data_IF_698464706761
#
_entry.id   IF_698464706761
#
_cell.length_a   1.000
_cell.length_b   1.000
_cell.length_c   1.000
_cell.angle_alpha   90.00
_cell.angle_beta   90.00
_cell.angle_gamma   90.00
#
_symmetry.space_group_name_H-M   'P 1'
#
loop_
_entity.id
_entity.type
_entity.pdbx_description
1 polymer ?
#
# COMPACT_ATOMS: atom_id res chain seq x y z
N UNK A 1 -4.35 -26.06 53.61
CA UNK A 1 -4.06 -26.51 52.68
C UNK A 1 -5.06 -27.24 51.68
N UNK A 2 -5.75 -26.08 50.53
CA UNK A 2 -6.42 -26.74 49.53
C UNK A 2 -6.82 -25.37 48.64
N UNK A 3 -6.05 -25.32 47.58
CA UNK A 3 -7.52 -25.15 46.18
C UNK A 3 -7.39 -23.63 45.79
N UNK A 4 -6.84 -22.78 45.80
CA UNK A 4 -6.44 -21.72 45.34
C UNK A 4 -6.15 -21.61 43.79
N UNK A 5 -6.73 -21.80 42.46
CA UNK A 5 -5.78 -22.72 41.32
C UNK A 5 -7.01 -22.62 40.10
N UNK A 6 -7.89 -22.51 40.21
CA UNK A 6 -8.90 -22.55 38.76
C UNK A 6 -9.85 -21.48 38.88
N UNK A 7 -8.86 -20.12 37.82
CA UNK A 7 -10.17 -19.14 37.05
C UNK A 7 -10.10 -19.63 35.90
N UNK A 8 -11.20 -18.92 35.07
CA UNK A 8 -12.20 -19.38 34.31
C UNK A 8 -12.03 -20.09 32.94
N UNK A 9 -12.85 -20.98 32.25
CA UNK A 9 -13.16 -21.09 30.86
C UNK A 9 -12.43 -20.21 30.04
N UNK A 10 -11.61 -20.93 28.93
CA UNK A 10 -11.28 -20.66 27.63
C UNK A 10 -11.83 -18.74 27.53
N UNK A 11 -11.65 -17.84 27.27
CA UNK A 11 -11.78 -16.83 26.58
C UNK A 11 -11.59 -17.25 25.10
N UNK A 12 -12.89 -17.19 24.65
CA UNK A 12 -13.15 -17.88 22.72
C UNK A 12 -12.72 -16.42 22.53
N UNK A 13 -11.45 -15.79 22.52
CA UNK A 13 -11.53 -14.38 21.75
C UNK A 13 -11.32 -15.07 20.24
N UNK A 14 -12.89 -14.93 19.40
CA UNK A 14 -13.43 -14.76 18.22
C UNK A 14 -12.29 -13.94 17.81
N UNK A 15 -11.30 -13.27 17.12
CA UNK A 15 -10.43 -12.40 16.38
C UNK A 15 -11.73 -11.65 15.51
N UNK A 16 -12.18 -10.46 15.24
CA UNK A 16 -12.74 -10.07 14.57
C UNK A 16 -12.07 -10.11 13.24
N UNK A 17 -12.47 -10.94 11.98
CA UNK A 17 -11.80 -10.86 10.93
C UNK A 17 -11.12 -9.40 10.60
N UNK A 18 -9.22 -10.03 10.26
CA UNK A 18 -8.73 -7.87 10.18
C UNK A 18 -9.98 -7.85 8.82
N UNK A 19 -10.33 -6.42 8.65
CA UNK A 19 -10.91 -5.49 7.54
C UNK A 19 -10.44 -6.34 6.28
N UNK A 20 -9.60 -6.64 6.08
CA UNK A 20 -8.50 -7.35 4.42
C UNK A 20 -8.80 -8.55 4.57
N UNK A 21 -9.73 -8.93 5.49
CA UNK A 21 -9.62 -10.92 5.10
C UNK A 21 -8.08 -11.05 5.84
N UNK A 22 -8.24 -12.53 6.65
CA UNK A 22 -7.57 -13.59 7.15
C UNK A 22 -8.22 -14.86 5.83
N UNK A 23 -7.47 -15.26 5.33
CA UNK A 23 -7.63 -16.49 4.26
C UNK A 23 -8.43 -16.36 3.17
N UNK A 24 -8.23 -17.14 1.86
CA UNK A 24 -7.45 -17.05 0.91
C UNK A 24 -7.91 -16.44 -0.05
N UNK A 25 -7.32 -15.32 -0.45
CA UNK A 25 -7.70 -13.84 -1.46
C UNK A 25 -7.43 -14.52 -2.78
N UNK A 26 -7.60 -16.10 -3.63
CA UNK A 26 -7.94 -16.34 -4.62
C UNK A 26 -8.34 -17.85 -4.42
N UNK A 27 -9.68 -18.15 -4.21
CA UNK A 27 -10.57 -19.12 -3.68
C UNK A 27 -10.56 -20.02 -4.74
N UNK A 28 -10.81 -19.84 -6.13
CA UNK A 28 -10.98 -20.57 -7.31
C UNK A 28 -9.47 -20.81 -7.90
N UNK A 29 -8.68 -20.05 -7.37
CA UNK A 29 -7.18 -20.02 -8.25
C UNK A 29 -7.41 -19.17 -9.35
N UNK A 30 -7.95 -18.60 -9.81
CA UNK A 30 -8.63 -17.85 -11.45
C UNK A 30 -6.87 -17.05 -11.81
N UNK A 31 -6.66 -16.17 -10.23
CA UNK A 31 -5.06 -15.92 -10.71
C UNK A 31 -3.95 -16.55 -10.50
N UNK A 32 -3.75 -18.12 -10.25
CA UNK A 32 -3.04 -18.72 -9.75
C UNK A 32 -1.43 -18.72 -10.90
N UNK A 33 -2.04 -18.76 -12.32
CA UNK A 33 -1.18 -19.01 -13.13
C UNK A 33 -0.23 -17.41 -13.73
N UNK A 34 -0.32 -16.57 -13.17
CA UNK A 34 0.34 -15.33 -13.33
C UNK A 34 1.13 -15.24 -11.78
N UNK A 35 0.58 -15.93 -10.62
CA UNK A 35 1.16 -15.83 -9.01
C UNK A 35 2.26 -17.04 -9.86
N UNK A 36 2.36 -17.67 -10.42
CA UNK A 36 3.26 -18.99 -10.39
C UNK A 36 4.15 -18.40 -11.32
N UNK A 37 4.24 -17.57 -12.25
CA UNK A 37 4.75 -16.60 -13.11
C UNK A 37 5.65 -15.72 -12.13
N UNK A 38 5.07 -14.79 -10.96
CA UNK A 38 5.64 -14.19 -10.02
C UNK A 38 6.35 -14.33 -8.94
N UNK A 39 6.26 -15.89 -8.76
CA UNK A 39 6.76 -16.96 -7.90
C UNK A 39 8.52 -17.14 -8.49
N UNK A 40 7.83 -17.71 -10.07
CA UNK A 40 9.24 -18.28 -10.38
C UNK A 40 10.10 -17.20 -10.89
N UNK A 41 9.91 -15.54 -11.27
CA UNK A 41 10.60 -14.71 -11.42
C UNK A 41 11.35 -14.15 -9.83
N UNK A 42 10.50 -13.91 -9.12
CA UNK A 42 11.43 -13.97 -7.98
C UNK A 42 12.70 -14.83 -7.40
N UNK A 43 12.02 -16.34 -7.90
CA UNK A 43 12.97 -17.50 -7.74
C UNK A 43 14.26 -16.95 -8.54
N UNK A 44 14.48 -16.88 -9.85
CA UNK A 44 15.24 -17.14 -11.04
C UNK A 44 16.35 -15.46 -10.26
N UNK A 45 15.82 -14.48 -9.69
CA UNK A 45 16.70 -13.16 -9.44
C UNK A 45 16.25 -13.26 -7.80
N UNK A 46 16.57 -14.43 -7.27
CA UNK A 46 17.11 -14.87 -5.59
C UNK A 46 16.22 -13.63 -4.68
N UNK A 47 15.15 -13.21 -5.04
CA UNK A 47 14.10 -12.22 -4.44
C UNK A 47 14.89 -11.13 -4.46
N UNK A 48 15.54 -10.67 -4.88
CA UNK A 48 15.74 -9.35 -5.64
C UNK A 48 14.70 -8.72 -6.36
N UNK A 49 13.83 -7.30 -6.32
CA UNK A 49 12.91 -6.22 -6.86
C UNK A 49 13.28 -5.98 -8.20
N UNK A 50 13.65 -7.37 -9.19
CA UNK A 50 13.75 -6.97 -10.62
C UNK A 50 12.55 -6.18 -10.94
N UNK A 51 12.50 -4.95 -12.36
CA UNK A 51 11.61 -4.82 -13.11
C UNK A 51 10.35 -6.12 -13.57
N UNK A 52 11.09 -6.54 -14.21
CA UNK A 52 10.40 -8.25 -14.74
C UNK A 52 9.54 -8.23 -13.68
N UNK A 53 9.73 -8.47 -12.30
CA UNK A 53 8.84 -9.20 -11.31
C UNK A 53 8.33 -8.50 -11.64
N UNK A 54 8.10 -7.47 -10.86
CA UNK A 54 7.01 -5.89 -10.91
C UNK A 54 6.43 -5.82 -11.95
N UNK A 55 6.67 -6.27 -12.82
CA UNK A 55 5.51 -6.30 -13.99
C UNK A 55 4.34 -7.05 -13.54
N UNK A 56 4.73 -8.49 -13.29
CA UNK A 56 4.29 -9.55 -13.05
C UNK A 56 3.55 -9.55 -11.83
N UNK A 57 3.89 -9.14 -10.74
CA UNK A 57 3.29 -8.73 -9.27
C UNK A 57 2.09 -7.74 -9.57
N UNK A 58 2.12 -6.79 -10.47
CA UNK A 58 1.10 -5.63 -11.03
C UNK A 58 0.27 -6.95 -12.29
N UNK A 59 0.29 -7.54 -12.77
CA UNK A 59 -0.41 -8.39 -13.31
C UNK A 59 -1.60 -8.94 -12.66
N UNK A 60 -0.65 -9.78 -11.53
CA UNK A 60 -1.20 -10.21 -10.21
C UNK A 60 -2.41 -9.90 -9.76
N UNK A 61 -1.85 -8.84 -9.29
CA UNK A 61 -2.56 -7.75 -8.64
C UNK A 61 -3.83 -7.24 -9.20
N UNK A 62 -3.68 -7.04 -10.62
CA UNK A 62 -4.73 -6.48 -11.38
C UNK A 62 -5.68 -7.61 -11.79
N UNK A 63 -5.65 -8.89 -11.82
CA UNK A 63 -6.23 -9.92 -11.82
C UNK A 63 -7.41 -10.10 -10.77
N UNK A 64 -6.74 -9.94 -9.57
CA UNK A 64 -7.26 -9.96 -8.20
C UNK A 64 -8.35 -9.07 -8.17
N UNK A 65 -8.15 -7.56 -8.63
CA UNK A 65 -9.17 -6.65 -8.90
C UNK A 65 -9.94 -6.81 -10.27
N UNK A 66 -9.89 -7.50 -11.22
CA UNK A 66 -10.92 -7.49 -11.92
C UNK A 66 -11.35 -8.84 -11.40
N UNK A 67 -11.50 -9.59 -10.94
CA UNK A 67 -12.25 -10.64 -10.71
C UNK A 67 -12.60 -10.22 -9.39
N UNK A 68 -12.95 -9.36 -8.52
CA UNK A 68 -13.23 -9.09 -7.21
C UNK A 68 -12.58 -9.62 -6.37
N UNK A 69 -11.43 -10.26 -6.52
CA UNK A 69 -10.77 -10.79 -5.20
C UNK A 69 -10.30 -10.40 -4.14
N UNK A 70 -9.90 -8.94 -4.68
CA UNK A 70 -9.52 -7.49 -3.81
C UNK A 70 -9.91 -6.42 -4.21
N UNK A 71 -10.42 -5.75 -3.51
CA UNK A 71 -11.03 -4.17 -3.44
C UNK A 71 -10.02 -3.35 -4.58
N UNK A 72 -10.42 -2.77 -5.31
CA UNK A 72 -9.80 -2.17 -6.47
C UNK A 72 -9.33 -0.72 -5.74
N UNK A 73 -8.25 -0.62 -5.97
CA UNK A 73 -6.84 0.38 -5.67
C UNK A 73 -6.21 0.84 -6.90
N UNK A 74 -5.79 1.80 -6.52
CA UNK A 74 -4.71 2.24 -7.37
C UNK A 74 -3.32 1.80 -7.13
N UNK A 75 -2.53 1.49 -8.75
CA UNK A 75 -0.96 0.57 -8.34
C UNK A 75 -0.50 1.55 -7.55
N UNK A 76 -0.67 2.99 -7.53
CA UNK A 76 -0.05 4.15 -7.30
C UNK A 76 0.45 3.85 -5.36
N UNK A 77 -0.95 3.26 -4.74
CA UNK A 77 -1.21 3.26 -3.43
C UNK A 77 -0.29 1.72 -3.28
N UNK A 78 -0.48 0.63 -4.17
CA UNK A 78 0.18 -0.72 -4.20
C UNK A 78 1.69 -0.50 -4.45
N UNK A 79 2.74 0.49 -4.21
CA UNK A 79 4.04 0.41 -4.29
C UNK A 79 4.19 0.46 -6.02
N UNK A 80 3.83 0.06 -7.00
CA UNK A 80 4.10 0.19 -8.16
C UNK A 80 3.87 1.86 -8.57
N UNK A 81 4.79 2.83 -8.32
CA UNK A 81 4.88 3.98 -8.64
C UNK A 81 5.98 3.37 -10.32
N UNK A 82 5.05 3.55 -11.26
CA UNK A 82 6.17 3.53 -12.30
C UNK A 82 7.10 4.47 -12.63
N UNK A 83 8.72 4.30 -12.73
CA UNK A 83 9.28 5.64 -13.18
C UNK A 83 9.44 6.18 -14.66
N UNK A 84 8.21 5.48 -14.87
CA UNK A 84 7.39 6.10 -16.09
C UNK A 84 6.56 7.24 -16.16
N UNK A 85 6.91 8.27 -15.41
CA UNK A 85 5.91 9.62 -14.69
C UNK A 85 6.88 10.75 -15.99
N UNK A 86 7.77 10.41 -16.95
CA UNK A 86 8.31 11.12 -17.53
C UNK A 86 7.86 10.65 -19.12
N UNK A 87 6.90 9.64 -19.48
CA UNK A 87 6.75 9.65 -21.07
C UNK A 87 5.59 9.37 -20.60
N UNK A 88 4.28 9.56 -21.38
CA UNK A 88 2.90 8.46 -21.82
C UNK A 88 1.57 8.55 -21.21
N UNK A 89 1.23 9.88 -20.99
CA UNK A 89 -0.50 9.73 -21.11
C UNK A 89 -0.94 8.73 -22.41
N UNK A 90 -1.94 7.80 -22.18
CA UNK A 90 -3.34 7.77 -23.08
C UNK A 90 -4.18 6.41 -22.28
N UNK A 91 -5.41 6.88 -22.07
CA UNK A 91 -6.81 6.43 -21.39
C UNK A 91 -6.63 5.26 -20.20
N UNK A 92 -7.31 5.70 -19.29
CA UNK A 92 -8.63 6.34 -18.83
C UNK A 92 -9.35 6.31 -17.89
N UNK A 93 -9.87 7.04 -17.35
CA UNK A 93 -11.13 7.25 -16.15
C UNK A 93 -10.46 6.76 -14.71
N UNK A 94 -10.53 8.54 -13.87
CA UNK A 94 -11.54 8.60 -12.60
C UNK A 94 -10.31 8.96 -11.58
N UNK A 95 -10.07 10.20 -11.50
CA UNK A 95 -9.74 10.87 -10.05
C UNK A 95 -9.28 12.76 -10.36
N UNK A 96 -10.71 13.60 -10.28
CA UNK A 96 -9.56 14.78 -9.52
C UNK A 96 -8.31 14.72 -9.13
N UNK A 97 -7.64 15.47 -9.80
CA UNK A 97 -6.17 15.94 -9.17
C UNK A 97 -6.54 17.32 -8.50
N UNK A 98 -7.20 17.30 -7.24
CA UNK A 98 -7.43 18.54 -6.33
C UNK A 98 -6.22 18.83 -6.23
N UNK A 99 -6.05 20.22 -6.69
CA UNK A 99 -4.97 21.74 -6.67
C UNK A 99 -5.41 22.14 -5.77
N UNK A 100 -4.30 21.69 -4.35
CA UNK A 100 -4.95 22.25 -3.02
C UNK A 100 -3.96 21.40 -2.19
N UNK A 101 -2.90 22.32 -1.25
CA UNK A 101 -3.09 24.03 -1.14
C UNK A 101 -1.86 23.94 -1.06
N UNK A 102 -1.26 24.96 -1.96
CA UNK A 102 0.60 25.80 -1.91
C UNK A 102 0.63 26.76 -0.74
N UNK A 103 -0.96 27.29 -0.26
CA UNK A 103 -0.72 28.55 0.29
C UNK A 103 -0.38 28.43 1.88
N UNK A 104 -0.10 27.01 2.37
CA UNK A 104 0.07 26.81 3.41
C UNK A 104 1.56 26.63 3.63
N UNK A 105 1.89 25.98 2.67
CA UNK A 105 3.41 25.89 2.72
C UNK A 105 4.31 27.26 2.21
N UNK A 106 3.72 27.71 1.70
CA UNK A 106 4.06 29.61 1.59
C UNK A 106 4.07 30.16 2.86
N UNK A 107 3.24 30.29 3.72
CA UNK A 107 3.10 30.68 5.20
C UNK A 107 4.00 30.18 5.95
N UNK A 108 4.28 29.31 5.96
CA UNK A 108 5.38 28.57 6.73
C UNK A 108 7.02 29.01 6.38
N UNK A 109 6.57 28.88 5.54
CA UNK A 109 8.35 29.43 4.54
C UNK A 109 8.15 30.69 5.35
N UNK A 110 7.17 31.85 5.20
CA UNK A 110 7.10 33.07 5.73
C UNK A 110 7.39 33.16 6.66
N UNK A 111 6.50 32.64 7.85
CA UNK A 111 6.72 32.60 9.32
C UNK A 111 8.30 32.25 9.41
N UNK A 112 8.58 31.41 8.90
CA UNK A 112 10.00 30.24 9.97
C UNK A 112 10.98 31.86 9.46
N UNK A 113 10.74 32.66 8.01
CA UNK A 113 12.08 33.99 7.30
C UNK A 113 11.64 34.43 8.73
N UNK A 114 10.62 35.03 9.22
CA UNK A 114 10.42 36.38 9.78
C UNK A 114 10.88 36.31 11.48
N UNK A 115 10.84 34.22 11.86
CA UNK A 115 11.22 34.22 13.38
C UNK A 115 12.78 34.45 13.18
N UNK A 116 13.20 33.93 12.16
CA UNK A 116 14.56 34.02 11.83
C UNK A 116 15.29 35.75 11.56
N UNK A 117 14.48 36.50 11.13
CA UNK A 117 15.34 37.94 11.38
C UNK A 117 14.56 38.80 13.11
N UNK A 118 13.92 38.03 13.24
CA UNK A 118 14.17 38.22 14.93
C UNK A 118 14.72 38.15 16.11
N UNK A 119 15.29 36.54 15.62
CA UNK A 119 16.22 36.16 16.29
C UNK A 119 17.84 36.67 15.84
N UNK A 120 18.23 37.42 14.81
CA UNK A 120 19.32 37.76 14.52
C UNK A 120 19.45 39.19 15.12
N UNK A 121 18.21 39.92 15.31
CA UNK A 121 18.44 41.78 16.01
C UNK A 121 18.46 41.38 17.47
N UNK A 122 18.66 40.24 18.07
CA UNK A 122 18.26 40.36 20.19
C UNK A 122 19.30 39.83 20.43
N UNK A 123 21.00 40.20 19.85
CA UNK A 123 22.17 40.27 20.42
C UNK A 123 22.84 41.70 20.38
#
# INVERSE_FOLDING_TARGET
MSGFGRPPSTITFSPTPPERGSFPLDHDGECKPVMQDYLACLKKVRGTNAHECRLLAKAYLKCRMDHNLMAQDEFRNLGFQDDAEKRVETGGEGGKIGTGNSSRLEELRQESRELKRKNTGKS
#
